data_IF_595731152310
#
_entry.id   IF_595731152310
#
_cell.length_a   1.000
_cell.length_b   1.000
_cell.length_c   1.000
_cell.angle_alpha   90.00
_cell.angle_beta   90.00
_cell.angle_gamma   90.00
#
_symmetry.space_group_name_H-M   'P 1'
#
loop_
_entity.id
_entity.type
_entity.pdbx_description
1 polymer ?
#
# COMPACT_ATOMS: atom_id res chain seq x y z
N UNK A 1 15.66 0.61 -2.32
CA UNK A 1 14.62 0.56 -1.29
C UNK A 1 14.09 1.80 -1.54
N UNK A 2 12.22 1.38 -1.94
CA UNK A 2 10.98 2.45 -2.47
C UNK A 2 10.41 2.09 -0.79
N UNK A 3 9.37 3.18 -1.30
CA UNK A 3 8.30 3.04 0.34
C UNK A 3 7.14 2.46 -0.97
N UNK A 4 6.43 1.33 -0.99
CA UNK A 4 5.13 1.30 -1.17
C UNK A 4 4.04 2.24 -0.68
N UNK A 5 3.16 2.84 -1.10
CA UNK A 5 2.04 3.87 -0.51
C UNK A 5 0.61 2.91 -0.88
N UNK A 6 0.40 2.60 0.34
CA UNK A 6 -0.46 2.21 0.25
C UNK A 6 -2.18 2.95 -0.11
N UNK A 7 -3.02 2.47 -0.59
CA UNK A 7 -4.03 3.03 -0.92
C UNK A 7 -5.10 3.74 -0.04
N UNK A 8 -4.96 3.35 1.07
CA UNK A 8 -5.87 4.18 2.04
C UNK A 8 -5.01 5.57 1.88
N UNK A 9 -3.79 5.72 2.24
CA UNK A 9 -2.85 7.08 2.52
C UNK A 9 -3.19 8.00 1.05
N UNK A 10 -3.42 7.44 -0.41
CA UNK A 10 -3.60 7.87 -1.24
C UNK A 10 -5.17 8.35 -1.56
N UNK A 11 -6.24 8.17 -0.85
CA UNK A 11 -7.53 7.87 -1.03
C UNK A 11 -8.09 9.39 -0.14
N UNK A 12 -7.23 8.85 1.33
CA UNK A 12 -7.34 10.08 2.07
C UNK A 12 -7.17 11.76 1.72
N UNK A 13 -6.05 11.48 0.92
CA UNK A 13 -5.81 12.50 0.12
C UNK A 13 -6.92 12.93 -1.43
N UNK A 14 -7.05 12.23 -2.34
CA UNK A 14 -8.09 12.91 -3.05
C UNK A 14 -9.07 12.93 -2.69
N UNK A 15 -9.96 12.10 -0.98
CA UNK A 15 -11.30 13.06 -0.87
C UNK A 15 -11.26 14.18 0.09
N UNK A 16 -10.07 14.09 0.03
CA UNK A 16 -9.72 15.38 1.40
C UNK A 16 -10.49 14.94 2.88
N UNK A 17 -10.06 13.48 3.20
CA UNK A 17 -10.47 13.25 4.53
C UNK A 17 -10.28 14.37 5.70
N UNK A 18 -11.74 14.23 6.72
CA UNK A 18 -11.35 15.26 7.33
C UNK A 18 -9.83 14.88 9.04
N UNK A 19 -10.22 13.22 8.94
CA UNK A 19 -9.33 12.93 9.95
C UNK A 19 -7.93 12.72 9.19
N UNK A 20 -7.78 12.35 8.15
CA UNK A 20 -6.29 11.76 7.70
C UNK A 20 -5.63 13.04 6.71
N UNK A 21 -6.17 13.36 6.61
CA UNK A 21 -5.74 14.10 5.14
C UNK A 21 -4.30 14.78 5.25
N UNK A 22 -4.49 15.18 6.41
CA UNK A 22 -2.93 15.97 6.96
C UNK A 22 -1.99 15.40 7.41
N UNK A 23 -2.20 13.81 7.85
CA UNK A 23 -0.77 13.06 8.50
C UNK A 23 -0.45 12.29 7.07
N UNK A 24 -1.64 11.75 6.09
CA UNK A 24 -0.85 11.40 4.85
C UNK A 24 -0.99 12.43 3.78
N UNK A 25 -0.96 13.85 3.73
CA UNK A 25 -0.36 14.81 3.06
C UNK A 25 0.86 15.27 3.64
N UNK A 26 1.10 15.66 4.46
CA UNK A 26 2.73 15.26 5.46
C UNK A 26 3.49 14.42 5.28
N UNK A 27 2.79 13.01 5.27
CA UNK A 27 4.11 11.62 5.34
C UNK A 27 4.43 11.38 3.74
N UNK A 28 3.47 11.86 2.90
CA UNK A 28 3.92 11.45 1.64
C UNK A 28 5.08 12.79 1.14
N UNK A 29 4.63 14.12 1.57
CA UNK A 29 5.58 15.10 1.50
C UNK A 29 7.10 15.23 2.05
N UNK A 30 7.44 14.32 3.40
CA UNK A 30 8.63 14.19 3.90
C UNK A 30 9.15 13.02 3.02
N UNK A 31 8.50 12.30 2.52
CA UNK A 31 9.08 11.33 1.51
C UNK A 31 9.75 11.66 0.56
N UNK A 32 8.89 12.56 -0.06
CA UNK A 32 9.22 12.82 -1.46
C UNK A 32 10.01 13.85 -1.00
N UNK A 33 11.00 13.64 -2.48
CA UNK A 33 12.02 14.15 -2.93
C UNK A 33 13.28 13.15 -2.31
N UNK A 34 13.32 12.40 -1.44
CA UNK A 34 13.75 11.70 -0.36
C UNK A 34 14.17 10.05 -0.36
N UNK A 35 12.91 9.26 -1.20
CA UNK A 35 12.99 8.05 -1.54
C UNK A 35 11.60 8.37 -2.58
N UNK A 36 11.87 6.92 -3.88
CA UNK A 36 11.16 6.58 -4.58
C UNK A 36 9.73 5.94 -3.80
N UNK A 37 8.14 6.74 -4.48
CA UNK A 37 7.29 6.36 -3.66
C UNK A 37 7.09 5.48 -4.92
N UNK A 38 6.26 4.17 -4.74
CA UNK A 38 5.55 2.92 -5.53
C UNK A 38 4.42 2.45 -5.15
N UNK A 39 3.87 2.56 -6.40
CA UNK A 39 1.98 1.87 -6.46
C UNK A 39 2.81 0.15 -7.26
N UNK A 40 1.45 -0.38 -6.72
CA UNK A 40 1.63 -1.52 -7.82
C UNK A 40 0.37 -1.49 -8.38
N UNK A 41 -0.25 -2.68 -9.43
CA UNK A 41 -1.22 -2.99 -9.99
C UNK A 41 -2.43 -3.05 -8.98
N UNK A 42 -2.18 -3.82 -7.45
CA UNK A 42 -3.28 -3.52 -6.78
C UNK A 42 -3.38 -2.55 -6.66
N UNK A 43 -2.67 -1.70 -5.63
CA UNK A 43 -3.13 -0.69 -5.48
C UNK A 43 -3.69 0.78 -6.27
N UNK A 44 -3.47 0.66 -7.21
CA UNK A 44 -4.03 1.30 -8.57
C UNK A 44 -5.37 0.86 -8.81
N UNK A 45 -5.52 -0.61 -9.06
CA UNK A 45 -7.17 -0.90 -9.50
C UNK A 45 -7.82 -0.44 -8.34
N UNK A 46 -7.54 -0.34 -6.71
CA UNK A 46 -8.28 -0.18 -5.67
C UNK A 46 -8.46 1.24 -5.45
N UNK A 47 -7.41 2.32 -5.91
CA UNK A 47 -7.49 3.44 -6.33
C UNK A 47 -8.66 4.01 -7.22
N UNK A 48 -8.39 3.15 -8.30
CA UNK A 48 -9.26 3.68 -9.60
C UNK A 48 -10.60 3.34 -9.36
N UNK A 49 -10.81 2.43 -8.74
CA UNK A 49 -12.76 2.62 -7.87
C UNK A 49 -13.76 3.35 -7.85
N UNK A 50 -13.08 4.36 -7.66
CA UNK A 50 -13.68 5.51 -7.21
C UNK A 50 -13.91 6.81 -8.86
N UNK A 51 -13.13 6.57 -9.64
CA UNK A 51 -12.88 7.10 -11.03
C UNK A 51 -13.62 6.66 -12.16
N UNK A 52 -14.49 7.05 -13.17
CA UNK A 52 -15.00 6.48 -14.37
C UNK A 52 -14.10 6.32 -15.29
N UNK A 53 -13.08 7.72 -14.92
CA UNK A 53 -11.98 7.73 -16.48
C UNK A 53 -10.36 7.86 -15.81
N UNK A 54 -10.01 6.77 -17.05
CA UNK A 54 -8.55 6.18 -16.56
C UNK A 54 -7.55 7.85 -16.33
N UNK A 55 -7.51 8.70 -17.60
CA UNK A 55 -7.12 9.82 -17.54
C UNK A 55 -7.37 10.79 -16.40
N UNK A 56 -8.22 10.76 -15.41
CA UNK A 56 -8.38 11.10 -14.06
C UNK A 56 -7.65 10.68 -12.91
N UNK A 57 -7.21 9.15 -13.47
CA UNK A 57 -6.44 8.80 -12.00
C UNK A 57 -4.77 8.77 -12.34
N UNK A 58 -4.93 8.98 -14.04
CA UNK A 58 -3.07 9.27 -14.57
C UNK A 58 -2.90 10.83 -13.99
N UNK A 59 -3.59 11.23 -13.78
CA UNK A 59 -3.50 12.72 -13.34
C UNK A 59 -3.20 12.93 -11.90
N UNK A 60 -4.16 12.14 -11.02
CA UNK A 60 -3.67 12.24 -9.40
C UNK A 60 -2.59 10.89 -9.30
N UNK A 61 -2.48 9.92 -9.88
CA UNK A 61 -1.08 9.27 -9.55
C UNK A 61 -0.29 9.43 -10.93
N UNK A 62 0.62 10.28 -11.11
CA UNK A 62 1.61 10.92 -12.25
C UNK A 62 2.93 10.04 -12.35
N UNK A 63 3.48 9.24 -13.21
CA UNK A 63 4.14 8.37 -13.31
C UNK A 63 5.52 8.87 -13.02
N UNK A 64 5.80 10.06 -12.83
CA UNK A 64 7.17 10.84 -12.39
C UNK A 64 7.05 11.13 -10.90
N UNK A 65 6.05 11.24 -10.25
CA UNK A 65 5.76 10.47 -8.87
C UNK A 65 5.77 9.45 -8.32
N UNK A 66 4.89 8.35 -8.93
CA UNK A 66 4.72 7.57 -8.52
C UNK A 66 5.26 6.51 -9.18
N UNK A 67 6.16 5.50 -8.76
CA UNK A 67 6.71 5.01 -9.83
C UNK A 67 5.80 3.52 -9.89
N UNK A 68 5.52 3.07 -10.64
CA UNK A 68 4.60 1.77 -11.13
C UNK A 68 5.17 0.87 -11.36
N UNK A 69 5.85 -0.45 -10.21
CA UNK A 69 5.76 -1.77 -10.00
C UNK A 69 5.25 -2.81 -10.29
N UNK A 70 5.16 -3.90 -11.27
CA UNK A 70 4.73 -5.13 -11.02
C UNK A 70 4.51 -5.77 -10.43
N UNK A 71 3.70 -6.35 -9.71
CA UNK A 71 3.61 -7.66 -8.67
C UNK A 71 4.68 -8.50 -8.77
N UNK A 72 5.62 -8.79 -7.97
CA UNK A 72 6.64 -10.23 -8.50
C UNK A 72 5.99 -11.05 -7.98
N UNK A 73 6.20 -12.57 -9.16
CA UNK A 73 5.39 -13.75 -8.83
C UNK A 73 5.93 -14.53 -7.31
N UNK A 74 7.19 -14.00 -6.74
CA UNK A 74 7.18 -14.45 -5.33
C UNK A 74 6.47 -13.81 -4.76
N UNK A 75 6.48 -12.92 -4.84
CA UNK A 75 5.52 -11.81 -4.00
C UNK A 75 4.01 -12.61 -3.87
N UNK A 76 3.49 -12.58 -4.78
CA UNK A 76 2.01 -13.71 -5.18
C UNK A 76 1.98 -14.89 -4.19
N UNK A 77 3.36 -15.96 -4.63
CA UNK A 77 3.47 -16.90 -3.32
C UNK A 77 3.46 -16.85 -1.80
N UNK A 78 4.47 -15.44 -1.72
CA UNK A 78 4.20 -15.27 -0.17
C UNK A 78 3.06 -14.85 -0.07
N UNK A 79 2.11 -14.32 -0.52
CA UNK A 79 0.94 -13.41 -0.49
C UNK A 79 -0.19 -14.57 0.08
N UNK A 80 0.57 -15.65 -0.69
CA UNK A 80 -1.21 -17.05 -0.47
C UNK A 80 -0.52 -17.83 0.61
N UNK A 81 1.51 -17.88 1.02
CA UNK A 81 1.42 -18.33 2.12
C UNK A 81 0.45 -17.30 3.29
N UNK A 82 0.72 -15.94 3.49
CA UNK A 82 0.33 -15.61 4.67
C UNK A 82 -0.83 -15.53 4.33
N UNK A 83 -2.25 -15.84 3.60
CA UNK A 83 -3.25 -16.51 3.70
C UNK A 83 -3.61 -17.30 3.94
N UNK A 84 -3.09 -18.74 4.16
CA UNK A 84 -3.23 -19.74 4.49
C UNK A 84 -2.68 -19.55 6.16
N UNK A 85 -1.82 -18.71 6.51
CA UNK A 85 -2.01 -18.39 8.16
C UNK A 85 -3.15 -17.73 8.62
N UNK A 86 -3.40 -16.93 7.75
CA UNK A 86 -4.38 -15.64 8.04
C UNK A 86 -5.94 -16.89 8.35
N UNK A 87 -5.90 -17.63 7.04
CA UNK A 87 -7.38 -18.90 7.52
C UNK A 87 -7.19 -19.86 8.86
N UNK A 88 -5.52 -20.49 8.94
CA UNK A 88 -5.21 -21.44 9.95
C UNK A 88 -5.89 -20.54 11.56
N UNK A 89 -5.62 -19.28 11.55
CA UNK A 89 -5.55 -18.54 12.70
C UNK A 89 -7.45 -18.41 12.70
N UNK A 90 -8.07 -18.83 12.19
CA UNK A 90 -9.90 -18.25 11.86
C UNK A 90 -9.89 -17.24 11.07
N UNK A 91 -9.16 -16.95 10.18
CA UNK A 91 -9.81 -15.49 9.20
C UNK A 91 -11.26 -16.12 8.06
N UNK A 92 -11.95 -15.33 8.10
CA UNK A 92 -13.47 -15.43 7.70
C UNK A 92 -13.24 -15.37 6.05
N UNK A 93 -12.23 -14.45 5.74
CA UNK A 93 -12.00 -14.18 4.24
C UNK A 93 -11.83 -15.26 3.60
N UNK A 94 -13.09 -15.70 2.55
CA UNK A 94 -12.36 -16.70 1.08
C UNK A 94 -11.70 -16.46 0.37
N UNK A 95 -11.49 -15.16 0.22
CA UNK A 95 -10.65 -14.69 -0.97
C UNK A 95 -8.84 -14.14 -0.41
N UNK A 96 -7.74 -14.77 -1.24
CA UNK A 96 -6.39 -13.42 -1.02
C UNK A 96 -7.06 -11.79 -0.89
N UNK A 97 -6.39 -11.27 -0.04
CA UNK A 97 -6.71 -9.68 0.74
C UNK A 97 -5.57 -8.78 -0.38
N UNK A 98 -5.97 -7.68 -0.84
CA UNK A 98 -5.16 -7.19 -1.58
C UNK A 98 -3.76 -6.77 -0.88
N UNK A 99 -4.17 -6.84 0.75
CA UNK A 99 -3.36 -6.14 1.67
C UNK A 99 -1.99 -7.44 1.83
N UNK A 100 -2.28 -8.67 1.57
CA UNK A 100 -1.45 -9.75 1.46
C UNK A 100 -0.28 -9.48 0.05
N UNK A 101 -1.14 -9.12 -1.13
CA UNK A 101 0.03 -8.95 -1.77
C UNK A 101 0.65 -7.56 -2.05
N UNK A 102 0.14 -6.74 -1.33
CA UNK A 102 0.90 -5.44 -1.03
C UNK A 102 2.16 -6.06 -0.17
N UNK A 103 1.47 -5.99 1.14
CA UNK A 103 2.53 -6.78 2.14
C UNK A 103 3.82 -7.86 1.73
N UNK A 104 3.73 -8.66 0.82
CA UNK A 104 4.42 -9.55 0.51
C UNK A 104 5.45 -8.71 -0.71
N UNK A 105 4.75 -8.06 -1.60
CA UNK A 105 5.10 -7.49 -2.64
C UNK A 105 6.65 -6.65 -1.39
N UNK A 106 6.12 -5.18 -0.91
CA UNK A 106 7.01 -5.07 -0.21
C UNK A 106 8.28 -5.55 0.64
N UNK A 107 7.95 -6.66 1.14
CA UNK A 107 9.05 -8.03 1.63
C UNK A 107 9.84 -8.74 1.02
N UNK A 108 9.56 -8.69 -0.53
CA UNK A 108 10.12 -9.32 -1.86
C UNK A 108 10.94 -8.17 -2.45
N UNK A 109 10.55 -7.29 -2.36
CA UNK A 109 11.21 -5.94 -2.85
C UNK A 109 12.54 -5.52 -1.53
N UNK A 110 11.74 -5.64 -0.20
CA UNK A 110 13.03 -5.17 0.80
C UNK A 110 12.30 -3.55 0.60
N UNK A 111 11.02 -3.11 0.59
CA UNK A 111 10.38 -1.79 0.64
C UNK A 111 9.33 -1.65 2.14
N UNK A 112 9.60 -0.45 2.20
CA UNK A 112 8.59 -0.07 3.23
C UNK A 112 7.27 0.19 3.11
N UNK A 113 6.46 0.34 3.42
CA UNK A 113 5.04 0.33 3.28
C UNK A 113 4.54 1.66 3.93
N UNK A 114 4.04 2.70 3.93
CA UNK A 114 3.18 3.75 4.05
C UNK A 114 1.79 3.45 4.10
N UNK A 115 1.45 3.67 5.44
CA UNK A 115 -0.13 2.81 5.59
C UNK A 115 -0.76 3.42 7.16
N UNK A 116 -2.02 3.71 6.65
CA UNK A 116 -2.43 4.43 8.17
C UNK A 116 -3.38 3.05 9.36
N UNK A 117 -2.91 1.57 8.40
CA UNK A 117 -4.13 0.66 8.65
C UNK A 117 -2.85 -0.78 9.27
N UNK A 118 -1.59 -0.56 10.02
CA UNK A 118 -0.71 -1.52 9.69
C UNK A 118 -1.19 -3.06 10.43
N UNK A 119 -2.31 -2.56 11.24
CA UNK A 119 -2.25 -4.11 11.60
C UNK A 119 -2.43 -5.65 10.95
N UNK A 120 -2.63 -5.75 10.16
CA UNK A 120 -2.71 -6.59 8.88
C UNK A 120 -0.93 -7.09 8.79
N UNK A 121 -0.58 -6.21 8.39
CA UNK A 121 0.85 -6.01 7.54
C UNK A 121 1.62 -6.66 8.64
N UNK A 122 1.82 -6.25 10.06
CA UNK A 122 2.35 -6.35 11.58
C UNK A 122 2.50 -7.76 11.79
N UNK A 123 0.74 -8.44 11.25
CA UNK A 123 0.30 -9.65 11.83
C UNK A 123 1.67 -10.33 10.92
N UNK A 124 1.60 -10.21 9.54
CA UNK A 124 1.75 -10.85 8.41
C UNK A 124 2.91 -11.29 7.63
N UNK A 125 3.63 -9.81 8.25
CA UNK A 125 4.97 -9.49 6.93
C UNK A 125 5.53 -8.63 8.27
N UNK A 126 6.25 -9.33 9.37
CA UNK A 126 6.62 -8.39 10.77
C UNK A 126 7.79 -7.53 10.58
N UNK A 127 8.73 -8.39 9.25
CA UNK A 127 9.99 -8.03 8.52
C UNK A 127 10.20 -6.76 8.03
N UNK A 128 8.70 -6.09 7.23
CA UNK A 128 8.35 -5.12 6.68
C UNK A 128 8.27 -3.86 7.11
N UNK A 129 9.17 -2.70 7.16
CA UNK A 129 9.55 -1.31 7.79
C UNK A 129 7.83 -1.02 6.98
N UNK A 130 6.93 -0.60 8.00
CA UNK A 130 6.07 0.56 8.39
C UNK A 130 6.19 1.87 8.65
N UNK A 131 5.65 2.59 7.93
CA UNK A 131 5.30 4.06 8.08
C UNK A 131 3.98 4.49 8.47
N UNK A 132 3.86 4.66 9.53
CA UNK A 132 2.07 4.76 10.27
C UNK A 132 2.31 5.98 10.86
N UNK A 133 0.92 6.34 11.42
CA UNK A 133 0.94 7.49 12.26
C UNK A 133 1.22 7.33 13.82
N UNK A 134 1.35 6.23 14.24
CA UNK A 134 1.73 5.82 15.68
C UNK A 134 3.31 6.07 15.60
N UNK A 135 4.20 5.77 13.87
CA UNK A 135 5.60 5.46 14.79
C UNK A 135 6.30 7.39 14.00
N UNK A 136 5.14 7.82 12.86
CA UNK A 136 5.62 8.47 11.96
C UNK A 136 4.45 9.79 12.27
N UNK A 137 4.39 10.57 13.07
CA UNK A 137 2.87 11.37 13.74
C UNK A 137 3.46 12.58 12.85
#
# INVERSE_FOLDING_TARGET
>A
MAVLVDTNVLVDIAVRDPVWLEWSRNALSRLAGHVPLTINPIIYAEFSVRYDDIDEVEALLPSDEFRRESLPWAAAFAAGAAFRLYRKAGGGRERVLPDFLIGAHALIRGHSILTRDPKGYRTYFPDVPLITPETHP
#
